data_IF_914972064498
#
_entry.id   IF_914972064498
#
_cell.length_a   1.000
_cell.length_b   1.000
_cell.length_c   1.000
_cell.angle_alpha   90.00
_cell.angle_beta   90.00
_cell.angle_gamma   90.00
#
_symmetry.space_group_name_H-M   'P 1'
#
loop_
_entity.id
_entity.type
_entity.pdbx_description
1 polymer ?
#
# COMPACT_ATOMS: atom_id res chain seq x y z
N UNK A 1 44.67 -95.96 44.48
CA UNK A 1 44.07 -95.01 44.17
C UNK A 1 44.65 -94.20 43.13
N UNK A 2 44.42 -94.14 42.03
CA UNK A 2 44.62 -93.74 40.87
C UNK A 2 43.04 -93.71 39.99
N UNK A 3 42.39 -94.41 39.99
CA UNK A 3 41.08 -94.55 38.82
C UNK A 3 39.93 -93.55 38.73
N UNK A 4 39.51 -93.22 40.22
CA UNK A 4 39.00 -92.43 40.38
C UNK A 4 38.85 -91.20 39.90
N UNK A 5 40.55 -90.76 40.20
CA UNK A 5 40.91 -89.03 39.39
C UNK A 5 40.43 -89.22 38.35
N UNK A 6 41.20 -90.08 37.43
CA UNK A 6 40.78 -89.99 36.08
C UNK A 6 39.00 -90.14 35.56
N UNK A 7 38.21 -91.00 36.26
CA UNK A 7 36.85 -90.76 36.06
C UNK A 7 35.81 -89.41 35.94
N UNK A 8 36.27 -89.00 37.38
CA UNK A 8 36.29 -87.58 38.17
C UNK A 8 36.61 -86.08 37.04
N UNK A 9 37.92 -86.61 36.05
CA UNK A 9 38.29 -85.76 35.48
C UNK A 9 37.70 -85.82 34.06
N UNK A 10 37.38 -86.98 33.45
CA UNK A 10 36.91 -87.39 32.33
C UNK A 10 34.83 -86.97 32.61
N UNK A 11 34.52 -87.33 33.96
CA UNK A 11 33.37 -86.47 33.96
C UNK A 11 33.09 -84.96 34.24
N UNK A 12 34.35 -84.43 34.28
CA UNK A 12 34.42 -82.65 34.72
C UNK A 12 34.34 -82.29 33.08
N UNK A 13 35.45 -82.79 32.21
CA UNK A 13 35.65 -82.75 30.86
C UNK A 13 34.11 -82.80 29.72
N UNK A 14 33.31 -84.01 30.21
CA UNK A 14 32.29 -84.08 29.77
C UNK A 14 31.02 -83.09 30.25
N UNK A 15 31.04 -82.24 31.54
CA UNK A 15 30.55 -81.52 31.58
C UNK A 15 30.83 -79.81 31.02
N UNK A 16 32.28 -79.55 31.04
CA UNK A 16 32.78 -78.73 30.67
C UNK A 16 32.55 -78.50 28.80
N UNK A 17 32.57 -79.28 27.86
CA UNK A 17 32.35 -79.25 26.95
C UNK A 17 30.37 -79.47 26.59
N UNK A 18 29.63 -80.12 27.37
CA UNK A 18 28.39 -80.04 27.62
C UNK A 18 28.25 -78.59 27.86
N UNK A 19 28.55 -77.63 29.15
CA UNK A 19 28.28 -76.21 29.09
C UNK A 19 29.08 -75.08 27.92
N UNK A 20 30.07 -76.04 27.40
CA UNK A 20 30.84 -74.99 25.78
C UNK A 20 29.67 -75.11 25.21
N UNK A 21 29.42 -76.13 24.56
CA UNK A 21 27.97 -76.39 23.52
C UNK A 21 26.41 -75.89 23.92
N UNK A 22 26.05 -75.43 25.21
CA UNK A 22 24.97 -74.79 25.76
C UNK A 22 25.39 -73.36 25.64
N UNK A 23 26.63 -72.77 26.01
CA UNK A 23 27.01 -71.68 25.54
C UNK A 23 27.08 -70.99 23.94
N UNK A 24 27.69 -72.04 23.45
CA UNK A 24 27.20 -72.04 21.75
C UNK A 24 25.70 -71.93 21.25
N UNK A 25 25.13 -72.22 21.85
CA UNK A 25 24.02 -72.82 20.93
C UNK A 25 23.00 -71.79 21.36
N UNK A 26 23.39 -71.45 22.90
CA UNK A 26 22.40 -69.84 23.43
C UNK A 26 23.32 -68.97 22.79
N UNK A 27 24.60 -68.49 22.50
CA UNK A 27 24.85 -67.97 21.86
C UNK A 27 24.62 -67.44 20.10
N UNK A 28 24.51 -68.59 19.97
CA UNK A 28 23.41 -68.58 18.31
C UNK A 28 22.13 -68.04 18.16
N UNK A 29 21.14 -68.31 19.30
CA UNK A 29 20.02 -68.31 19.37
C UNK A 29 20.01 -67.18 19.65
N UNK A 30 20.68 -65.71 20.58
CA UNK A 30 20.74 -64.69 20.95
C UNK A 30 21.18 -63.69 19.30
N UNK A 31 22.00 -64.20 18.54
CA UNK A 31 22.75 -63.65 17.31
C UNK A 31 21.99 -64.29 16.08
N UNK A 32 21.02 -65.35 16.33
CA UNK A 32 19.99 -65.15 15.09
C UNK A 32 18.79 -64.21 15.58
N UNK A 33 18.44 -63.93 16.18
CA UNK A 33 17.37 -62.52 16.43
C UNK A 33 17.73 -60.79 16.11
N UNK A 34 17.63 -60.20 15.34
CA UNK A 34 17.65 -59.35 14.79
C UNK A 34 16.23 -58.39 14.50
N UNK A 35 16.61 -57.36 15.69
CA UNK A 35 15.20 -56.82 15.68
C UNK A 35 15.62 -55.01 14.86
N UNK A 36 14.27 -54.86 13.94
CA UNK A 36 14.71 -53.97 12.77
C UNK A 36 13.42 -53.24 13.11
N UNK A 37 13.73 -51.32 13.54
CA UNK A 37 12.62 -50.42 13.62
C UNK A 37 11.93 -50.50 12.56
N UNK A 38 10.55 -49.33 12.68
CA UNK A 38 9.87 -49.21 12.00
C UNK A 38 10.15 -47.87 11.17
N UNK A 39 11.37 -47.75 11.36
CA UNK A 39 11.53 -46.36 10.47
C UNK A 39 12.84 -46.63 9.59
N UNK A 40 13.41 -47.90 9.64
CA UNK A 40 14.54 -48.30 8.65
C UNK A 40 14.30 -49.82 8.19
N UNK A 41 15.17 -49.88 6.90
CA UNK A 41 15.27 -51.50 6.24
C UNK A 41 16.56 -51.61 6.77
N UNK A 42 17.21 -52.70 6.67
CA UNK A 42 18.27 -53.53 6.82
C UNK A 42 18.26 -54.41 5.53
N UNK A 43 19.71 -53.75 5.14
CA UNK A 43 20.25 -55.00 4.21
C UNK A 43 21.11 -56.18 4.42
N UNK A 44 20.56 -57.21 4.29
CA UNK A 44 20.94 -59.22 5.15
C UNK A 44 22.09 -59.39 4.02
N UNK A 45 23.28 -59.47 4.31
CA UNK A 45 24.78 -60.24 3.78
C UNK A 45 24.81 -61.81 4.40
N UNK A 46 25.00 -62.05 4.12
CA UNK A 46 25.27 -63.92 4.53
C UNK A 46 26.73 -63.96 3.54
N UNK A 47 28.01 -64.33 4.20
CA UNK A 47 28.84 -64.87 3.89
C UNK A 47 29.36 -63.81 2.27
N UNK A 48 29.29 -62.71 2.30
CA UNK A 48 29.16 -61.22 1.80
C UNK A 48 28.42 -61.44 0.07
N UNK A 49 27.68 -62.00 0.14
CA UNK A 49 26.20 -62.06 -0.95
C UNK A 49 24.88 -61.77 0.25
N UNK A 50 24.53 -60.58 -0.91
CA UNK A 50 23.40 -59.92 -0.57
C UNK A 50 22.22 -61.04 -0.72
N UNK A 51 21.23 -61.17 0.31
CA UNK A 51 20.36 -62.35 0.46
C UNK A 51 19.29 -61.88 0.50
N UNK A 52 18.81 -60.74 1.29
CA UNK A 52 17.36 -60.02 1.73
C UNK A 52 17.28 -58.64 2.21
N UNK A 53 16.29 -57.79 1.73
CA UNK A 53 15.97 -56.76 2.80
C UNK A 53 15.18 -57.45 3.80
N UNK A 54 15.58 -56.81 5.37
CA UNK A 54 14.71 -57.14 6.35
C UNK A 54 13.67 -55.84 6.42
N UNK A 55 12.46 -56.39 6.66
CA UNK A 55 11.14 -55.36 6.93
C UNK A 55 11.51 -55.03 8.03
N UNK A 56 10.75 -54.03 9.14
CA UNK A 56 10.18 -53.95 10.29
C UNK A 56 9.55 -55.15 10.75
N UNK A 57 10.74 -54.76 12.39
CA UNK A 57 10.44 -55.84 13.40
C UNK A 57 11.00 -57.38 13.33
N UNK A 58 10.64 -58.64 14.17
CA UNK A 58 11.63 -59.21 14.35
C UNK A 58 12.17 -60.60 13.10
N UNK A 59 13.38 -60.23 13.11
CA UNK A 59 13.75 -61.29 11.95
C UNK A 59 14.78 -62.10 12.15
N UNK A 60 14.18 -63.57 12.07
CA UNK A 60 15.79 -64.51 11.85
C UNK A 60 16.76 -64.32 11.06
N UNK A 61 18.38 -64.27 11.40
CA UNK A 61 19.51 -63.99 10.47
C UNK A 61 20.16 -65.04 11.09
N UNK A 62 21.03 -65.81 10.21
CA UNK A 62 21.77 -67.24 10.18
C UNK A 62 23.06 -66.66 11.17
N UNK A 63 23.55 -67.11 12.66
CA UNK A 63 24.03 -66.51 13.54
C UNK A 63 25.80 -66.54 12.37
N UNK A 64 26.75 -65.49 13.34
CA UNK A 64 28.12 -65.88 13.01
C UNK A 64 28.23 -65.31 11.49
N UNK A 65 27.89 -65.32 10.59
CA UNK A 65 27.91 -65.54 9.31
C UNK A 65 27.10 -64.18 8.45
N UNK A 66 26.20 -63.38 9.33
CA UNK A 66 25.39 -62.31 8.96
C UNK A 66 26.10 -61.03 9.20
N UNK A 67 26.22 -59.79 7.99
CA UNK A 67 26.24 -58.53 8.54
C UNK A 67 24.70 -57.95 8.13
N UNK A 68 24.16 -57.05 8.60
CA UNK A 68 23.16 -56.27 8.48
C UNK A 68 23.98 -54.65 8.49
N UNK A 69 23.10 -53.94 7.46
CA UNK A 69 23.37 -52.52 6.89
C UNK A 69 21.98 -51.45 6.77
N UNK A 70 21.93 -50.72 8.34
CA UNK A 70 20.71 -50.05 8.18
C UNK A 70 20.79 -48.51 7.20
N UNK A 71 19.34 -49.16 7.12
CA UNK A 71 18.98 -47.66 5.87
C UNK A 71 17.56 -46.86 6.55
N UNK A 72 17.76 -45.61 6.98
CA UNK A 72 16.94 -44.78 7.80
C UNK A 72 15.69 -44.71 6.56
N UNK A 73 14.51 -44.90 6.44
CA UNK A 73 13.73 -44.56 5.46
C UNK A 73 12.82 -43.05 5.42
N UNK A 74 12.89 -42.24 6.78
CA UNK A 74 12.92 -41.12 6.90
C UNK A 74 13.34 -40.16 6.18
N UNK A 75 13.01 -38.86 5.97
CA UNK A 75 13.94 -37.91 5.35
C UNK A 75 14.91 -37.57 6.17
N UNK A 76 15.65 -37.34 5.50
CA UNK A 76 17.27 -36.92 6.20
C UNK A 76 17.70 -35.53 5.35
N UNK A 77 18.35 -34.78 6.26
CA UNK A 77 19.31 -33.67 5.54
C UNK A 77 20.57 -33.56 5.21
N UNK A 78 21.22 -33.73 4.20
CA UNK A 78 22.61 -33.62 4.28
C UNK A 78 23.16 -32.35 3.92
N UNK A 79 24.12 -31.94 4.70
CA UNK A 79 24.81 -30.37 4.63
C UNK A 79 25.35 -30.67 2.95
N UNK A 80 25.45 -29.62 2.43
CA UNK A 80 26.35 -29.44 1.31
C UNK A 80 27.55 -28.20 1.82
N UNK A 81 28.83 -28.86 1.39
CA UNK A 81 30.42 -28.43 2.02
C UNK A 81 30.30 -27.08 1.04
N UNK A 82 30.87 -25.69 1.85
CA UNK A 82 30.64 -24.31 0.68
C UNK A 82 31.62 -24.76 -0.19
N UNK A 83 31.25 -24.19 -1.46
CA UNK A 83 31.59 -24.29 -2.67
C UNK A 83 31.76 -22.89 -3.26
N UNK A 84 33.25 -22.89 -3.86
CA UNK A 84 33.29 -21.59 -4.76
C UNK A 84 33.15 -22.12 -6.10
N UNK A 85 32.76 -21.32 -7.29
CA UNK A 85 32.15 -21.02 -8.01
C UNK A 85 32.08 -19.36 -8.81
N UNK A 86 32.32 -19.69 -10.21
CA UNK A 86 32.09 -18.53 -11.24
C UNK A 86 30.96 -18.42 -11.54
N UNK A 87 30.54 -17.31 -11.95
CA UNK A 87 28.47 -17.17 -12.54
C UNK A 87 29.56 -16.89 -13.67
N UNK A 88 28.52 -16.77 -14.61
CA UNK A 88 28.31 -16.45 -16.31
C UNK A 88 28.76 -14.81 -16.32
N UNK A 89 29.05 -14.58 -15.69
CA UNK A 89 29.53 -12.95 -15.96
C UNK A 89 30.82 -12.63 -14.85
N UNK A 90 31.61 -14.06 -14.82
CA UNK A 90 32.73 -13.68 -14.52
C UNK A 90 32.99 -13.06 -12.99
N UNK A 91 31.93 -13.72 -12.29
CA UNK A 91 32.06 -13.05 -10.78
C UNK A 91 32.50 -14.04 -9.81
N UNK A 92 33.15 -13.86 -9.11
CA UNK A 92 33.61 -14.93 -8.37
C UNK A 92 32.11 -15.14 -6.93
N UNK A 93 31.76 -16.32 -6.68
CA UNK A 93 30.69 -16.23 -5.81
C UNK A 93 31.08 -17.53 -4.89
N UNK A 94 30.39 -17.45 -3.55
CA UNK A 94 30.58 -18.56 -2.38
C UNK A 94 29.09 -18.84 -2.34
N UNK A 95 28.62 -20.49 -2.29
CA UNK A 95 27.42 -20.88 -1.93
C UNK A 95 27.74 -21.93 -0.86
N UNK A 96 26.31 -22.40 -0.72
CA UNK A 96 26.28 -23.72 0.68
C UNK A 96 25.04 -24.37 0.13
N UNK A 97 24.34 -25.29 0.40
CA UNK A 97 22.71 -25.80 0.64
C UNK A 97 22.86 -26.77 1.28
N UNK A 98 21.31 -26.85 1.28
CA UNK A 98 20.79 -28.46 2.27
C UNK A 98 20.26 -29.05 1.20
N UNK A 99 20.35 -30.36 1.34
CA UNK A 99 19.81 -31.42 0.77
C UNK A 99 18.56 -32.24 1.45
N UNK A 100 16.94 -32.61 1.35
CA UNK A 100 16.56 -33.16 1.84
C UNK A 100 16.14 -34.49 1.13
N UNK A 101 16.88 -35.63 1.29
CA UNK A 101 16.81 -36.99 0.56
C UNK A 101 15.62 -37.93 1.26
N UNK A 102 15.31 -38.72 1.12
CA UNK A 102 14.77 -39.97 1.33
C UNK A 102 14.78 -41.13 0.82
N UNK A 103 15.15 -42.47 1.50
CA UNK A 103 15.31 -43.44 1.03
C UNK A 103 13.63 -44.30 0.55
N UNK A 104 13.93 -44.37 -1.11
CA UNK A 104 12.87 -45.29 -1.51
C UNK A 104 12.78 -46.84 -1.19
N UNK A 105 14.43 -47.09 -1.92
CA UNK A 105 14.41 -48.74 -1.99
C UNK A 105 16.32 -48.68 -1.49
N UNK A 106 15.86 -49.44 0.00
CA UNK A 106 17.23 -49.59 0.58
C UNK A 106 18.05 -50.70 -0.18
N UNK A 107 17.70 -51.70 -0.98
CA UNK A 107 17.83 -52.33 -1.73
C UNK A 107 19.10 -51.94 -2.91
N UNK A 108 18.54 -51.10 -3.51
CA UNK A 108 19.26 -49.89 -4.46
C UNK A 108 20.30 -49.47 -3.99
N UNK A 109 20.35 -48.49 -2.91
CA UNK A 109 20.75 -47.57 -1.94
C UNK A 109 21.99 -48.75 -1.68
N UNK A 110 21.65 -49.92 -1.10
CA UNK A 110 23.20 -51.06 -0.99
C UNK A 110 23.68 -51.16 -1.96
N UNK A 111 23.67 -51.76 -3.10
CA UNK A 111 23.71 -52.15 -4.21
C UNK A 111 24.83 -51.13 -5.43
N UNK A 112 24.08 -50.42 -5.08
CA UNK A 112 24.29 -48.91 -6.64
C UNK A 112 25.42 -48.26 -5.98
N UNK A 113 25.47 -47.90 -4.86
CA UNK A 113 26.24 -47.16 -4.31
C UNK A 113 26.66 -47.18 -2.63
N UNK A 114 28.36 -46.98 -2.48
CA UNK A 114 28.78 -47.07 -1.37
C UNK A 114 28.68 -46.76 0.21
N UNK A 115 28.47 -45.26 -0.07
CA UNK A 115 28.17 -44.33 0.62
C UNK A 115 27.06 -43.46 0.06
N UNK A 116 25.61 -43.17 0.10
CA UNK A 116 24.82 -42.53 -0.50
C UNK A 116 24.51 -41.47 0.09
N UNK A 117 25.23 -40.95 1.23
CA UNK A 117 24.91 -39.69 1.74
C UNK A 117 26.61 -38.81 1.50
N UNK A 118 27.31 -39.80 1.00
CA UNK A 118 28.37 -38.73 0.51
C UNK A 118 28.62 -38.51 -0.97
N UNK A 119 28.03 -39.59 -1.71
CA UNK A 119 27.80 -39.77 -3.11
C UNK A 119 26.77 -38.97 -3.49
N UNK A 120 25.53 -38.29 -2.86
CA UNK A 120 24.80 -37.17 -3.07
C UNK A 120 25.38 -35.96 -3.02
N UNK A 121 26.13 -35.86 -1.34
CA UNK A 121 26.41 -34.53 -1.00
C UNK A 121 27.56 -33.99 -2.06
N UNK A 122 28.37 -34.99 -2.67
CA UNK A 122 29.21 -35.03 -4.13
C UNK A 122 29.08 -34.39 -4.88
N UNK A 123 27.64 -34.72 -5.59
CA UNK A 123 26.40 -34.57 -6.54
C UNK A 123 26.25 -33.56 -6.51
N UNK A 124 25.54 -32.84 -5.50
CA UNK A 124 24.93 -31.38 -5.03
C UNK A 124 26.32 -30.64 -5.24
N UNK A 125 27.19 -30.98 -4.63
CA UNK A 125 28.41 -29.79 -4.54
C UNK A 125 28.88 -29.46 -6.43
N UNK A 126 29.14 -30.85 -7.36
CA UNK A 126 29.31 -30.25 -8.58
C UNK A 126 28.06 -29.91 -9.29
N UNK A 127 26.90 -29.90 -8.76
CA UNK A 127 25.60 -29.75 -9.30
C UNK A 127 25.72 -27.93 -9.01
N UNK A 128 25.16 -28.14 -7.97
CA UNK A 128 25.26 -26.38 -7.31
C UNK A 128 26.87 -25.29 -7.99
N UNK A 129 27.71 -25.85 -8.40
CA UNK A 129 29.00 -25.12 -9.25
C UNK A 129 28.34 -25.09 -10.59
N UNK A 130 28.04 -25.86 -11.05
CA UNK A 130 27.26 -26.04 -12.60
C UNK A 130 26.31 -25.16 -12.58
N UNK A 131 25.13 -25.35 -12.19
CA UNK A 131 24.24 -23.89 -12.07
C UNK A 131 24.53 -22.71 -11.36
N UNK A 132 25.75 -22.70 -10.84
CA UNK A 132 25.78 -20.73 -10.45
C UNK A 132 26.75 -20.47 -11.19
N UNK A 133 27.66 -21.55 -12.35
CA UNK A 133 28.06 -21.02 -13.36
C UNK A 133 27.11 -20.70 -15.08
N UNK A 134 25.97 -21.39 -14.95
CA UNK A 134 24.96 -20.89 -15.99
C UNK A 134 24.26 -19.71 -15.63
N UNK A 135 24.34 -18.98 -14.64
CA UNK A 135 23.56 -18.17 -14.08
C UNK A 135 24.29 -16.93 -13.84
N UNK A 136 23.83 -15.70 -14.13
CA UNK A 136 24.39 -13.95 -13.67
C UNK A 136 24.22 -14.05 -12.57
N UNK A 137 25.69 -12.99 -11.92
CA UNK A 137 25.63 -12.66 -10.49
C UNK A 137 24.01 -12.25 -9.55
N UNK A 138 23.15 -11.57 -10.41
CA UNK A 138 21.91 -10.75 -10.20
C UNK A 138 20.79 -12.12 -9.54
N UNK A 139 20.75 -12.94 -10.88
CA UNK A 139 20.07 -13.91 -11.24
C UNK A 139 20.33 -14.84 -9.67
N UNK A 140 21.93 -14.88 -9.68
CA UNK A 140 21.97 -15.76 -8.36
C UNK A 140 21.61 -15.53 -6.95
N UNK A 141 21.24 -13.81 -6.66
CA UNK A 141 20.81 -13.37 -5.67
C UNK A 141 19.59 -12.91 -5.66
N UNK A 142 18.65 -13.31 -7.14
CA UNK A 142 17.52 -12.61 -6.98
C UNK A 142 16.16 -13.86 -6.96
N UNK A 143 16.70 -15.30 -7.41
CA UNK A 143 16.19 -16.31 -8.33
C UNK A 143 16.45 -17.37 -7.32
N UNK A 144 16.52 -17.04 -5.77
CA UNK A 144 16.56 -18.72 -5.34
C UNK A 144 15.19 -19.95 -5.51
N UNK A 145 14.58 -19.24 -5.79
CA UNK A 145 13.24 -20.77 -5.97
C UNK A 145 13.78 -20.80 -7.51
N UNK A 146 14.48 -20.54 -8.26
CA UNK A 146 14.60 -20.99 -9.70
C UNK A 146 16.03 -21.82 -9.73
N UNK A 147 17.09 -21.63 -8.65
CA UNK A 147 18.27 -22.31 -8.41
C UNK A 147 17.52 -23.61 -7.69
N UNK A 148 16.82 -23.39 -6.41
CA UNK A 148 16.35 -24.91 -5.86
C UNK A 148 15.84 -25.96 -6.54
N UNK A 149 14.87 -25.28 -7.46
CA UNK A 149 14.17 -25.86 -8.66
C UNK A 149 15.22 -26.75 -9.61
N UNK A 150 16.09 -26.04 -10.38
CA UNK A 150 17.23 -26.34 -11.37
C UNK A 150 18.31 -27.35 -10.77
N UNK A 151 18.85 -26.89 -9.35
CA UNK A 151 19.52 -28.12 -9.08
C UNK A 151 19.02 -29.53 -8.11
N UNK A 152 17.63 -29.49 -7.76
CA UNK A 152 16.86 -30.46 -7.52
C UNK A 152 16.62 -31.70 -8.70
N UNK A 153 16.40 -30.78 -9.66
CA UNK A 153 16.17 -31.19 -11.25
C UNK A 153 17.04 -32.54 -11.66
N UNK A 154 18.41 -32.11 -11.56
CA UNK A 154 19.61 -32.12 -11.94
C UNK A 154 20.08 -33.70 -10.91
N UNK A 155 19.41 -32.74 -9.77
CA UNK A 155 19.92 -34.15 -8.61
C UNK A 155 19.04 -35.31 -8.94
N UNK A 156 17.73 -34.94 -9.54
CA UNK A 156 16.35 -36.47 -9.08
C UNK A 156 17.20 -37.75 -10.28
N UNK A 157 17.65 -37.40 -11.42
CA UNK A 157 17.61 -38.41 -12.28
C UNK A 157 18.90 -39.39 -11.78
N UNK A 158 20.45 -38.79 -11.54
CA UNK A 158 21.21 -39.79 -10.75
C UNK A 158 21.05 -40.31 -9.56
N UNK A 159 20.24 -39.29 -8.50
CA UNK A 159 19.58 -40.56 -7.50
C UNK A 159 18.66 -41.42 -7.10
N UNK A 160 17.99 -41.28 -8.19
CA UNK A 160 16.75 -42.14 -8.79
C UNK A 160 17.28 -44.15 -8.95
N UNK A 161 18.47 -43.85 -9.77
CA UNK A 161 19.42 -44.74 -9.90
C UNK A 161 19.85 -46.02 -8.79
N UNK A 162 20.06 -45.15 -7.82
CA UNK A 162 20.53 -45.52 -6.43
C UNK A 162 19.58 -45.44 -5.39
N UNK A 163 18.27 -45.16 -5.83
CA UNK A 163 17.00 -45.49 -5.23
C UNK A 163 16.69 -44.82 -4.22
N UNK A 164 17.06 -43.57 -4.09
CA UNK A 164 17.48 -41.93 -3.12
C UNK A 164 16.62 -41.03 -3.76
N UNK A 165 15.36 -40.37 -2.87
CA UNK A 165 14.72 -39.24 -3.47
C UNK A 165 14.99 -37.99 -3.09
N UNK A 166 15.28 -36.98 -3.99
CA UNK A 166 15.51 -35.79 -3.09
C UNK A 166 14.11 -34.82 -3.13
N UNK A 167 13.73 -35.16 -1.88
CA UNK A 167 12.24 -34.18 -1.77
C UNK A 167 12.37 -32.66 -1.95
N UNK A 168 13.76 -32.08 -1.35
CA UNK A 168 13.90 -30.49 -1.43
C UNK A 168 15.51 -30.08 -0.93
N UNK A 169 15.49 -29.25 -2.07
CA UNK A 169 16.82 -28.69 -1.75
C UNK A 169 16.84 -27.27 -1.22
N UNK A 170 17.49 -26.59 -0.59
CA UNK A 170 17.66 -25.18 -0.24
C UNK A 170 18.94 -25.07 0.04
N UNK A 171 19.27 -23.85 -0.96
CA UNK A 171 20.41 -22.94 -1.02
C UNK A 171 20.03 -22.01 0.32
N UNK A 172 21.27 -21.99 1.04
CA UNK A 172 21.02 -20.90 2.02
C UNK A 172 21.76 -19.51 2.07
N UNK A 173 22.93 -19.22 1.53
CA UNK A 173 23.35 -18.45 0.88
C UNK A 173 24.32 -18.51 -0.16
N UNK A 174 24.17 -17.24 -1.09
CA UNK A 174 25.14 -17.36 -2.09
C UNK A 174 26.11 -15.76 -2.00
N UNK A 175 27.40 -15.60 -1.74
CA UNK A 175 27.99 -14.67 -1.44
C UNK A 175 29.03 -14.34 -2.23
N UNK A 176 28.88 -13.17 -2.76
CA UNK A 176 30.04 -12.59 -3.93
C UNK A 176 31.26 -12.70 -2.61
N UNK A 177 32.54 -12.37 -3.54
CA UNK A 177 33.74 -11.88 -2.93
C UNK A 177 33.49 -10.81 -2.49
N UNK A 178 34.47 -10.38 -1.76
CA UNK A 178 34.05 -9.35 -1.15
C UNK A 178 34.09 -8.21 -2.23
N UNK A 179 35.20 -7.64 -3.01
CA UNK A 179 35.26 -6.69 -3.86
C UNK A 179 34.20 -6.79 -4.90
N UNK A 180 33.70 -7.70 -5.43
CA UNK A 180 32.59 -7.41 -5.91
C UNK A 180 31.55 -6.73 -5.53
N UNK A 181 31.38 -7.72 -3.93
CA UNK A 181 30.31 -7.03 -3.06
C UNK A 181 30.60 -5.28 -2.88
N UNK A 182 31.75 -5.04 -2.49
CA UNK A 182 31.87 -3.40 -2.40
C UNK A 182 31.71 -2.60 -3.54
N UNK A 183 32.03 -3.03 -4.67
CA UNK A 183 31.55 -2.63 -6.01
C UNK A 183 30.13 -2.12 -6.18
N UNK A 184 29.52 -3.60 -5.77
CA UNK A 184 28.08 -3.28 -6.04
C UNK A 184 27.52 -2.39 -4.68
N UNK A 185 27.91 -2.52 -3.62
CA UNK A 185 27.58 -1.31 -2.87
C UNK A 185 27.85 0.04 -2.88
N UNK A 186 29.05 0.11 -3.49
CA UNK A 186 29.09 1.41 -3.94
C UNK A 186 28.71 2.33 -5.18
N UNK A 187 28.13 1.23 -6.12
CA UNK A 187 27.13 1.14 -6.98
C UNK A 187 25.80 1.09 -6.80
N UNK A 188 25.22 0.77 -5.81
CA UNK A 188 23.86 0.66 -5.74
C UNK A 188 23.77 2.27 -4.45
N UNK A 189 24.74 2.19 -3.76
CA UNK A 189 24.84 3.72 -2.83
C UNK A 189 24.82 4.55 -4.00
N UNK A 190 25.63 5.03 -4.77
CA UNK A 190 25.36 6.21 -5.81
C UNK A 190 23.90 6.34 -6.84
N UNK A 191 23.29 5.04 -6.85
CA UNK A 191 22.30 5.16 -7.77
C UNK A 191 21.11 5.14 -6.66
N UNK A 192 21.41 4.62 -5.70
CA UNK A 192 20.08 5.28 -4.51
C UNK A 192 20.40 6.91 -3.80
N UNK A 193 21.36 7.43 -4.23
CA UNK A 193 21.66 8.67 -3.89
C UNK A 193 21.39 9.63 -5.25
N UNK A 194 21.44 9.10 -6.24
CA UNK A 194 20.71 9.64 -7.74
C UNK A 194 19.31 9.69 -7.58
N UNK A 195 18.99 9.23 -7.53
CA UNK A 195 17.55 8.88 -7.09
C UNK A 195 16.84 9.81 -6.24
N UNK A 196 17.62 9.60 -5.36
CA UNK A 196 17.16 10.83 -4.03
C UNK A 196 17.19 12.24 -4.38
N UNK A 197 18.09 12.21 -5.34
CA UNK A 197 18.45 13.80 -5.53
C UNK A 197 17.67 14.34 -6.67
N UNK A 198 17.26 13.11 -7.99
CA UNK A 198 16.03 13.42 -8.73
C UNK A 198 14.79 13.28 -7.99
N UNK A 199 14.30 12.75 -6.62
CA UNK A 199 13.39 12.74 -6.24
C UNK A 199 12.95 13.98 -4.88
N UNK A 200 14.13 14.38 -4.93
CA UNK A 200 14.53 16.11 -4.28
C UNK A 200 13.80 16.86 -4.88
N UNK A 201 14.38 16.99 -6.38
CA UNK A 201 14.67 17.84 -7.07
C UNK A 201 13.01 18.29 -7.51
N UNK A 202 12.54 17.16 -7.47
CA UNK A 202 10.74 17.08 -8.29
C UNK A 202 9.90 17.53 -7.29
N UNK A 203 10.53 17.16 -5.78
CA UNK A 203 9.87 17.29 -5.05
C UNK A 203 9.77 19.03 -4.73
N UNK A 204 11.11 19.34 -4.79
CA UNK A 204 11.28 21.23 -4.48
C UNK A 204 10.48 21.88 -5.53
N UNK A 205 10.54 21.03 -6.65
CA UNK A 205 9.46 21.86 -8.10
C UNK A 205 8.10 22.23 -8.38
N UNK A 206 7.68 20.45 -7.61
CA UNK A 206 6.07 20.91 -7.13
C UNK A 206 5.61 21.11 -6.27
N UNK A 207 6.36 21.84 -5.29
CA UNK A 207 6.04 22.44 -3.79
C UNK A 207 6.09 24.10 -4.32
N UNK A 208 7.19 23.98 -5.23
CA UNK A 208 7.26 25.58 -5.50
C UNK A 208 5.89 26.02 -6.66
N UNK A 209 5.42 25.11 -7.45
CA UNK A 209 4.32 25.25 -8.45
C UNK A 209 2.89 24.89 -7.14
N UNK A 210 2.81 24.57 -5.83
CA UNK A 210 1.77 24.78 -5.44
C UNK A 210 1.44 25.62 -4.59
N UNK A 211 3.00 25.89 -4.20
CA UNK A 211 2.68 27.27 -3.45
C UNK A 211 2.72 28.68 -4.44
N UNK A 212 3.16 28.80 -5.64
CA UNK A 212 3.10 29.59 -6.68
C UNK A 212 1.17 29.92 -6.77
N UNK A 213 1.03 28.53 -7.31
CA UNK A 213 -1.06 28.65 -7.60
C UNK A 213 -1.45 29.08 -6.52
N UNK A 214 -1.42 28.20 -4.97
CA UNK A 214 -1.97 28.98 -3.60
C UNK A 214 -2.12 30.37 -3.61
N UNK A 215 -0.97 31.16 -4.13
CA UNK A 215 -0.39 32.30 -3.81
C UNK A 215 -1.25 33.26 -4.65
N UNK A 216 -1.20 32.89 -6.04
CA UNK A 216 -2.18 33.42 -7.23
C UNK A 216 -3.23 33.02 -6.60
N UNK A 217 -4.27 31.85 -6.54
CA UNK A 217 -5.53 31.83 -5.97
C UNK A 217 -6.15 32.69 -4.82
N UNK A 218 -5.17 32.87 -3.60
CA UNK A 218 -5.17 33.90 -2.43
C UNK A 218 -5.19 35.10 -2.54
N UNK A 219 -4.57 35.68 -3.73
CA UNK A 219 -4.60 36.78 -4.27
C UNK A 219 -5.60 37.09 -4.85
N UNK A 220 -6.28 36.46 -5.89
CA UNK A 220 -7.73 36.55 -6.87
C UNK A 220 -8.72 36.79 -5.62
N UNK A 221 -8.82 35.77 -4.44
CA UNK A 221 -10.16 35.75 -3.67
C UNK A 221 -9.74 37.23 -2.96
N UNK A 222 -8.77 37.71 -2.33
CA UNK A 222 -8.50 38.69 -1.63
C UNK A 222 -9.02 39.83 -2.40
N UNK A 223 -8.60 40.10 -4.04
CA UNK A 223 -8.58 40.80 -4.63
C UNK A 223 -10.54 40.67 -5.17
N UNK A 224 -11.03 39.71 -4.85
CA UNK A 224 -12.52 39.56 -5.37
C UNK A 224 -13.68 40.18 -3.85
N UNK A 225 -12.75 39.93 -2.42
CA UNK A 225 -13.06 40.02 -1.25
C UNK A 225 -12.93 41.82 -0.97
N UNK A 226 -11.88 42.12 -1.70
CA UNK A 226 -11.92 44.03 -1.58
C UNK A 226 -12.61 44.69 -2.52
N UNK A 227 -12.95 43.85 -4.06
CA UNK A 227 -14.07 44.71 -4.81
C UNK A 227 -15.32 44.22 -3.70
N UNK A 228 -15.83 43.35 -3.61
CA UNK A 228 -16.99 42.76 -2.84
C UNK A 228 -17.03 43.95 -1.58
N UNK A 229 -16.38 44.19 -1.08
CA UNK A 229 -16.42 45.22 0.56
C UNK A 229 -16.85 46.52 -0.30
N UNK A 230 -16.00 46.98 -1.17
CA UNK A 230 -16.20 48.58 -1.77
C UNK A 230 -17.73 48.84 -2.48
N UNK A 231 -18.11 47.37 -3.17
CA UNK A 231 -19.12 47.88 -3.57
C UNK A 231 -20.31 47.82 -2.43
N UNK A 232 -20.30 46.58 -1.09
CA UNK A 232 -21.13 47.29 -0.19
C UNK A 232 -21.41 48.40 0.49
N UNK A 233 -19.66 49.20 0.66
CA UNK A 233 -19.97 50.77 1.36
C UNK A 233 -20.03 51.38 0.51
N UNK A 234 -19.94 51.54 -1.13
CA UNK A 234 -20.67 52.38 -1.72
C UNK A 234 -22.54 52.36 -1.79
N UNK A 235 -22.72 50.70 -1.86
CA UNK A 235 -23.99 50.93 -1.53
C UNK A 235 -24.61 51.10 -0.47
N UNK A 236 -23.93 51.20 0.67
CA UNK A 236 -24.18 51.47 1.89
C UNK A 236 -23.90 53.41 2.08
N UNK A 237 -23.15 53.60 1.55
CA UNK A 237 -22.89 54.92 1.70
C UNK A 237 -24.07 56.05 0.81
N UNK A 238 -25.02 55.25 -0.51
CA UNK A 238 -25.37 56.20 -0.71
C UNK A 238 -27.27 55.48 -0.79
N UNK A 239 -27.21 54.39 -0.56
CA UNK A 239 -28.60 54.21 0.42
C UNK A 239 -28.49 55.13 2.23
N UNK A 240 -27.28 55.29 2.92
CA UNK A 240 -27.16 56.19 3.37
C UNK A 240 -27.76 57.67 3.46
N UNK A 241 -27.11 58.39 2.21
CA UNK A 241 -27.30 59.62 1.27
C UNK A 241 -28.54 59.98 1.42
N UNK A 242 -29.35 58.83 0.58
CA UNK A 242 -31.20 58.90 0.08
C UNK A 242 -31.58 59.06 1.41
N UNK A 243 -31.35 57.92 2.46
CA UNK A 243 -31.73 58.01 3.84
C UNK A 243 -31.84 58.89 4.39
N UNK A 244 -30.85 60.30 4.60
CA UNK A 244 -31.13 61.02 4.74
C UNK A 244 -31.39 62.63 4.58
N UNK A 245 -31.65 62.30 2.98
CA UNK A 245 -32.12 63.03 1.89
C UNK A 245 -33.49 63.12 2.15
N UNK A 246 -34.50 61.85 1.83
CA UNK A 246 -36.10 61.56 2.34
C UNK A 246 -36.08 62.22 4.14
N UNK A 247 -35.15 61.95 4.36
CA UNK A 247 -35.01 62.32 6.06
C UNK A 247 -35.56 63.92 6.03
N UNK A 248 -34.43 64.75 5.53
CA UNK A 248 -34.70 65.95 5.35
C UNK A 248 -36.11 67.02 4.57
N UNK A 249 -35.86 66.16 3.38
CA UNK A 249 -37.65 66.01 2.74
C UNK A 249 -38.65 66.23 3.84
N UNK A 250 -38.90 65.15 4.86
CA UNK A 250 -40.27 65.06 5.62
C UNK A 250 -39.86 65.96 6.86
N UNK A 251 -38.35 66.27 7.02
CA UNK A 251 -38.47 67.44 8.10
C UNK A 251 -38.99 68.81 7.63
N UNK A 252 -38.53 68.96 6.24
CA UNK A 252 -38.96 70.24 5.44
C UNK A 252 -40.02 70.77 5.22
N UNK A 253 -40.96 69.16 4.44
CA UNK A 253 -42.66 69.33 5.17
C UNK A 253 -43.40 69.25 6.10
N UNK A 254 -42.80 68.80 7.37
CA UNK A 254 -42.81 69.36 8.10
C UNK A 254 -42.72 70.54 8.81
N UNK A 255 -42.41 71.27 8.37
CA UNK A 255 -41.74 72.93 9.22
C UNK A 255 -41.91 74.07 8.41
N UNK A 256 -42.92 73.54 6.57
CA UNK A 256 -43.41 74.43 5.95
C UNK A 256 -45.13 74.33 6.67
N UNK A 257 -44.95 73.20 7.37
CA UNK A 257 -46.64 72.98 7.70
C UNK A 257 -46.57 73.58 8.98
N UNK A 258 -45.66 73.47 9.83
CA UNK A 258 -45.83 73.97 10.98
C UNK A 258 -45.76 76.00 11.23
N UNK A 259 -44.73 76.52 10.26
CA UNK A 259 -44.84 77.56 9.55
C UNK A 259 -46.28 77.97 9.26
N UNK A 260 -46.82 77.52 8.05
CA UNK A 260 -48.34 77.31 7.27
C UNK A 260 -49.26 77.54 8.58
N UNK A 261 -48.88 76.75 9.58
CA UNK A 261 -50.14 76.86 11.20
C UNK A 261 -49.71 77.85 11.91
N UNK A 262 -48.49 78.32 12.16
CA UNK A 262 -48.06 79.34 12.14
C UNK A 262 -48.58 80.96 12.25
N UNK A 263 -48.55 80.93 10.68
CA UNK A 263 -49.09 82.22 10.17
C UNK A 263 -50.56 82.30 9.90
N UNK A 264 -51.14 80.86 9.57
CA UNK A 264 -52.81 80.99 10.13
C UNK A 264 -53.28 81.74 11.11
N UNK A 265 -52.45 80.99 12.64
CA UNK A 265 -52.75 81.64 13.96
C UNK A 265 -52.11 82.99 13.99
N UNK A 266 -51.30 83.70 13.57
CA UNK A 266 -51.20 85.10 13.43
C UNK A 266 -52.25 85.96 12.76
N UNK A 267 -52.71 85.27 11.55
CA UNK A 267 -53.82 86.04 10.97
C UNK A 267 -55.16 85.80 11.35
N UNK A 268 -55.32 84.71 12.20
CA UNK A 268 -56.70 84.34 12.91
C UNK A 268 -56.51 85.32 14.09
N UNK A 269 -55.38 86.18 14.58
CA UNK A 269 -55.31 86.97 16.09
C UNK A 269 -55.09 88.53 15.60
N UNK A 270 -55.55 88.78 14.40
CA UNK A 270 -55.41 89.94 13.56
C UNK A 270 -56.51 90.94 13.91
N UNK A 271 -57.02 91.75 14.38
CA UNK A 271 -58.63 92.68 13.97
C UNK A 271 -59.12 92.81 12.71
N UNK A 272 -58.59 92.40 11.61
CA UNK A 272 -59.15 92.43 10.32
C UNK A 272 -60.12 91.41 9.77
N UNK A 273 -61.37 91.74 9.10
CA UNK A 273 -62.24 90.79 8.70
C UNK A 273 -62.48 90.56 7.33
N UNK A 274 -61.36 90.62 7.01
CA UNK A 274 -60.50 90.37 5.25
C UNK A 274 -59.98 88.96 5.39
N UNK A 275 -59.89 87.46 5.16
CA UNK A 275 -59.15 86.77 5.25
C UNK A 275 -58.90 86.78 3.74
N UNK A 276 -57.10 86.66 3.66
CA UNK A 276 -56.40 86.40 2.16
C UNK A 276 -55.71 85.12 2.42
N UNK A 277 -56.14 84.25 1.93
CA UNK A 277 -55.80 82.81 2.22
C UNK A 277 -54.75 82.83 1.33
N UNK A 278 -53.23 82.82 1.10
CA UNK A 278 -52.07 81.86 0.52
C UNK A 278 -52.79 81.00 0.10
N UNK A 279 -51.76 80.81 -1.31
CA UNK A 279 -52.45 79.83 -2.76
C UNK A 279 -51.94 78.11 -2.47
N UNK A 280 -50.52 78.80 -1.85
CA UNK A 280 -50.13 77.80 -1.06
C UNK A 280 -50.92 76.55 0.48
N UNK A 281 -51.37 77.48 0.66
CA UNK A 281 -52.95 76.95 1.61
C UNK A 281 -53.61 76.06 1.00
N UNK A 282 -54.05 76.44 0.41
CA UNK A 282 -54.96 75.52 -0.81
C UNK A 282 -54.48 75.01 -1.49
N UNK A 283 -53.01 74.76 -1.85
CA UNK A 283 -52.48 73.68 -2.39
C UNK A 283 -52.24 72.66 -1.40
N UNK A 284 -51.83 72.89 -0.44
CA UNK A 284 -51.89 71.72 1.13
C UNK A 284 -53.17 71.20 1.49
N UNK A 285 -54.11 71.80 1.36
CA UNK A 285 -55.52 71.53 1.84
C UNK A 285 -55.81 70.52 0.66
N UNK A 286 -55.39 70.87 -0.70
CA UNK A 286 -55.86 70.00 -1.88
C UNK A 286 -54.85 68.20 -1.91
N UNK A 287 -53.70 68.77 -1.74
CA UNK A 287 -52.73 67.31 -1.18
C UNK A 287 -53.14 66.64 0.38
N UNK A 288 -53.27 66.93 1.16
CA UNK A 288 -53.11 66.70 2.32
C UNK A 288 -55.13 66.16 2.29
N UNK A 289 -55.65 67.39 1.87
CA UNK A 289 -57.22 66.55 2.17
C UNK A 289 -57.39 65.38 1.06
N UNK A 290 -57.21 65.19 0.42
CA UNK A 290 -56.94 63.59 -0.58
C UNK A 290 -56.42 62.69 0.49
N UNK A 291 -55.54 62.86 1.34
CA UNK A 291 -54.69 61.99 2.29
C UNK A 291 -55.55 62.11 3.43
N UNK A 292 -56.44 62.92 3.33
CA UNK A 292 -57.39 63.04 5.20
C UNK A 292 -59.10 62.55 4.47
N UNK A 293 -59.35 62.77 3.02
CA UNK A 293 -60.85 62.04 2.47
C UNK A 293 -60.78 60.54 1.78
N UNK A 294 -59.02 60.34 2.28
CA UNK A 294 -59.27 58.55 1.85
C UNK A 294 -59.58 58.21 3.22
N UNK A 295 -60.92 57.81 3.84
CA UNK A 295 -61.24 57.04 5.12
C UNK A 295 -60.97 55.25 4.53
N UNK A 296 -60.16 54.59 4.85
CA UNK A 296 -60.44 53.47 5.31
C UNK A 296 -59.82 53.58 7.18
N UNK A 297 -61.12 54.07 7.32
CA UNK A 297 -60.84 54.27 9.12
C UNK A 297 -61.17 52.56 9.57
N UNK A 298 -60.43 51.32 9.51
CA UNK A 298 -61.03 50.35 10.36
C UNK A 298 -60.30 50.61 11.48
N UNK A 299 -60.90 50.58 12.58
CA UNK A 299 -60.26 50.41 13.98
C UNK A 299 -60.14 48.70 14.37
N UNK A 300 -58.73 49.27 14.28
CA UNK A 300 -58.16 47.74 15.77
C UNK A 300 -56.38 48.40 15.46
N UNK A 301 -56.19 48.84 17.39
CA UNK A 301 -54.82 48.30 17.53
C UNK A 301 -53.63 49.18 17.28
N UNK A 302 -53.32 50.08 18.36
CA UNK A 302 -51.77 50.22 18.50
C UNK A 302 -50.95 49.76 18.17
N UNK A 303 -50.07 49.08 16.75
CA UNK A 303 -48.77 49.01 16.68
C UNK A 303 -48.02 50.19 16.26
N UNK A 304 -47.18 50.54 16.59
CA UNK A 304 -46.52 51.66 15.67
C UNK A 304 -45.46 50.67 14.28
N UNK A 305 -45.95 50.37 13.35
CA UNK A 305 -46.05 49.92 12.08
C UNK A 305 -45.10 51.10 11.58
N UNK A 306 -43.69 50.67 11.18
CA UNK A 306 -42.83 51.37 10.63
C UNK A 306 -43.43 51.79 9.29
N UNK A 307 -43.86 52.94 8.74
CA UNK A 307 -44.52 53.52 7.31
C UNK A 307 -43.32 52.62 6.52
N UNK A 308 -43.88 51.17 5.97
CA UNK A 308 -43.57 50.52 4.70
C UNK A 308 -43.00 51.57 3.53
N UNK A 309 -41.95 51.15 2.76
CA UNK A 309 -41.67 51.96 1.81
C UNK A 309 -42.52 51.48 0.72
N UNK A 310 -43.32 52.64 -0.21
CA UNK A 310 -44.19 52.74 -1.36
C UNK A 310 -43.19 51.66 -2.32
N UNK A 311 -44.02 50.75 -2.97
CA UNK A 311 -43.49 49.75 -4.00
C UNK A 311 -42.25 50.59 -5.22
N UNK A 312 -42.43 51.87 -5.20
CA UNK A 312 -41.68 53.09 -6.18
C UNK A 312 -40.63 52.79 -5.46
N UNK A 313 -40.79 53.08 -4.12
CA UNK A 313 -39.28 53.61 -3.58
C UNK A 313 -38.50 52.23 -2.75
N UNK A 314 -39.11 51.78 -2.86
CA UNK A 314 -38.28 49.93 -2.46
C UNK A 314 -37.96 49.76 -3.81
N UNK A 315 -38.20 49.91 -4.91
CA UNK A 315 -37.65 49.52 -6.12
C UNK A 315 -36.04 50.49 -6.57
N UNK A 316 -36.29 51.61 -5.75
CA UNK A 316 -35.61 53.07 -6.05
C UNK A 316 -34.37 52.47 -5.20
N UNK A 317 -34.97 52.44 -4.01
CA UNK A 317 -33.75 52.14 -2.86
C UNK A 317 -32.84 50.69 -3.25
N UNK A 318 -33.40 49.81 -4.46
CA UNK A 318 -32.75 48.87 -4.31
C UNK A 318 -33.05 47.35 -3.46
N UNK A 319 -34.19 47.53 -2.64
CA UNK A 319 -34.22 46.74 -1.24
C UNK A 319 -34.69 45.23 -1.39
N UNK A 320 -35.51 45.30 -2.74
CA UNK A 320 -35.53 43.74 -3.52
C UNK A 320 -34.46 43.16 -3.87
N UNK A 321 -33.14 43.79 -4.47
CA UNK A 321 -32.13 43.19 -4.73
C UNK A 321 -31.09 42.94 -3.49
N UNK A 322 -31.15 43.96 -2.88
CA UNK A 322 -30.18 43.41 -1.70
C UNK A 322 -30.95 42.47 -0.76
N UNK A 323 -32.34 41.76 -0.83
CA UNK A 323 -32.64 40.90 -0.16
C UNK A 323 -32.50 39.47 -1.82
N UNK A 324 -32.62 39.77 -2.43
CA UNK A 324 -31.56 38.58 -3.30
C UNK A 324 -30.31 38.58 -3.34
N UNK A 325 -29.76 39.71 -3.26
CA UNK A 325 -27.87 39.21 -3.12
C UNK A 325 -27.84 38.56 -1.72
N UNK A 326 -27.99 39.24 -0.91
CA UNK A 326 -28.57 38.36 0.95
C UNK A 326 -28.91 36.93 0.86
N UNK A 327 -30.21 36.62 -0.12
CA UNK A 327 -30.21 35.05 0.21
C UNK A 327 -29.31 34.50 -0.85
N UNK A 328 -28.77 35.11 -2.01
CA UNK A 328 -27.85 34.98 -2.87
C UNK A 328 -26.33 34.29 -1.75
N UNK A 329 -26.11 35.14 -0.77
CA UNK A 329 -25.26 35.08 -0.03
C UNK A 329 -25.38 34.08 0.64
N UNK A 330 -26.50 33.63 1.39
CA UNK A 330 -26.55 32.73 2.81
C UNK A 330 -26.94 31.35 1.92
N UNK A 331 -27.10 31.43 0.66
CA UNK A 331 -27.13 30.21 -0.17
C UNK A 331 -25.70 29.78 -0.86
N UNK A 332 -25.17 30.44 -1.23
CA UNK A 332 -23.80 30.46 -1.60
C UNK A 332 -22.74 30.21 -0.19
N UNK A 333 -22.94 30.61 1.02
CA UNK A 333 -22.13 30.34 1.94
C UNK A 333 -22.64 29.01 2.73
N UNK A 334 -23.80 28.31 2.79
CA UNK A 334 -24.36 27.19 3.28
C UNK A 334 -23.85 26.27 2.10
N UNK A 335 -23.78 26.29 0.81
CA UNK A 335 -23.30 25.51 -0.32
C UNK A 335 -21.55 25.37 0.62
N UNK A 336 -20.97 26.17 0.60
CA UNK A 336 -19.66 26.16 0.79
C UNK A 336 -18.93 25.34 2.13
N UNK A 337 -19.79 25.84 3.06
CA UNK A 337 -19.76 25.16 4.22
C UNK A 337 -20.18 23.30 4.33
N UNK A 338 -21.52 23.52 3.50
CA UNK A 338 -21.75 21.90 3.71
C UNK A 338 -20.90 21.11 2.88
N UNK A 339 -20.45 21.36 1.81
CA UNK A 339 -19.17 21.01 0.50
C UNK A 339 -17.79 21.15 1.49
N UNK A 340 -17.28 22.09 2.39
CA UNK A 340 -16.37 21.42 3.08
C UNK A 340 -16.11 20.96 4.22
N UNK A 341 -17.50 20.54 4.86
CA UNK A 341 -17.74 19.75 6.08
C UNK A 341 -17.98 18.33 5.49
N UNK A 342 -18.53 18.09 3.97
CA UNK A 342 -18.24 16.45 3.56
C UNK A 342 -16.97 16.57 3.10
N UNK A 343 -16.03 17.78 3.05
CA UNK A 343 -14.84 17.36 2.35
C UNK A 343 -13.88 16.63 3.64
N UNK A 344 -13.83 17.44 4.77
CA UNK A 344 -13.23 17.47 6.15
C UNK A 344 -13.92 16.36 6.91
N UNK A 345 -15.26 15.45 6.60
CA UNK A 345 -15.42 14.19 7.50
C UNK A 345 -15.33 13.22 6.25
N UNK A 346 -15.27 13.53 4.81
CA UNK A 346 -14.17 12.49 4.15
C UNK A 346 -12.53 12.64 4.69
N UNK A 347 -12.19 12.95 4.57
CA UNK A 347 -10.57 13.15 5.42
C UNK A 347 -10.28 12.56 6.55
N UNK A 348 -11.56 13.19 7.96
CA UNK A 348 -11.78 12.16 8.84
C UNK A 348 -12.40 10.97 9.53
N UNK A 349 -12.62 10.40 8.26
CA UNK A 349 -13.25 8.78 8.22
C UNK A 349 -12.25 8.41 6.95
N UNK A 350 -11.01 8.35 6.68
CA UNK A 350 -9.88 7.95 6.16
C UNK A 350 -10.65 7.51 5.01
N UNK A 351 -12.07 7.73 4.26
CA UNK A 351 -11.55 7.72 2.53
C UNK A 351 -11.20 7.90 1.57
N UNK A 352 -10.51 9.16 1.68
CA UNK A 352 -9.21 9.44 0.97
C UNK A 352 -8.00 8.60 0.94
N UNK A 353 -7.95 7.19 2.19
CA UNK A 353 -6.72 6.84 1.85
C UNK A 353 -6.82 5.39 0.74
N UNK A 354 -7.66 5.62 -0.21
CA UNK A 354 -7.74 4.68 -1.21
C UNK A 354 -7.58 5.35 -2.61
N UNK A 355 -7.42 6.90 -2.52
CA UNK A 355 -7.14 7.71 -3.81
C UNK A 355 -5.61 7.92 -3.52
N UNK A 356 -4.43 7.76 -2.83
CA UNK A 356 -3.16 8.02 -3.17
C UNK A 356 -2.82 7.04 -4.41
N UNK A 357 -2.78 6.82 -5.43
CA UNK A 357 -2.20 6.16 -6.32
C UNK A 357 -0.25 6.40 -5.73
N UNK A 358 -0.29 4.92 -5.89
CA UNK A 358 1.22 4.56 -6.03
C UNK A 358 2.21 5.24 -6.59
N UNK A 359 3.23 5.54 -6.10
CA UNK A 359 4.53 6.44 -6.87
C UNK A 359 4.42 5.70 -8.13
N UNK A 360 3.93 4.56 -8.53
CA UNK A 360 4.43 3.51 -9.95
C UNK A 360 3.14 3.52 -11.03
N UNK A 361 1.72 3.90 -10.06
CA UNK A 361 0.76 4.43 -10.79
C UNK A 361 0.85 6.06 -11.61
N UNK A 362 1.53 6.84 -10.72
CA UNK A 362 1.45 8.06 -11.20
C UNK A 362 2.47 8.29 -12.50
N UNK A 363 3.31 7.07 -12.63
CA UNK A 363 4.70 6.91 -13.70
C UNK A 363 3.79 6.99 -14.54
N UNK A 364 3.03 5.62 -14.67
CA UNK A 364 2.75 4.84 -16.12
C UNK A 364 1.52 5.86 -16.67
N UNK A 365 0.73 6.49 -15.96
CA UNK A 365 0.32 7.75 -16.56
C UNK A 365 0.66 8.81 -17.07
N UNK A 366 1.08 9.82 -16.21
CA UNK A 366 2.51 10.56 -17.38
C UNK A 366 3.37 9.78 -18.70
N UNK A 367 3.64 8.37 -18.50
CA UNK A 367 4.03 8.15 -19.36
C UNK A 367 3.00 7.74 -20.95
N UNK A 368 1.60 7.50 -20.56
CA UNK A 368 1.15 7.94 -21.72
C UNK A 368 0.77 8.92 -22.43
N UNK A 369 0.46 10.02 -21.52
CA UNK A 369 0.08 11.26 -21.80
C UNK A 369 1.08 12.44 -22.61
N UNK A 370 2.77 11.43 -22.33
CA UNK A 370 3.66 12.02 -23.66
C UNK A 370 3.82 11.54 -24.65
N UNK A 371 3.17 10.48 -24.80
CA UNK A 371 3.16 9.97 -26.66
C UNK A 371 2.59 9.94 -27.26
N UNK A 372 1.17 11.14 -27.19
CA UNK A 372 -0.12 11.20 -27.64
C UNK A 372 0.09 12.62 -28.48
N UNK A 373 1.24 13.33 -28.58
CA UNK A 373 1.70 14.40 -28.59
C UNK A 373 3.00 15.05 -29.81
N UNK A 374 3.05 14.06 -30.77
CA UNK A 374 3.89 14.12 -32.13
C UNK A 374 3.46 13.78 -33.44
N UNK A 375 3.28 14.88 -34.48
CA UNK A 375 2.89 14.97 -35.67
C UNK A 375 2.69 14.01 -36.38
N UNK A 376 1.67 13.34 -37.19
CA UNK A 376 1.80 12.96 -38.53
C UNK A 376 1.94 14.01 -39.22
N UNK A 377 3.31 14.40 -39.48
CA UNK A 377 3.57 14.81 -40.75
C UNK A 377 4.12 13.86 -42.06
N UNK A 378 2.84 13.57 -42.77
CA UNK A 378 3.00 12.84 -43.61
C UNK A 378 4.35 13.72 -44.86
N UNK A 379 5.03 12.76 -44.64
CA UNK A 379 6.48 12.89 -46.16
C UNK A 379 5.96 12.36 -46.55
N UNK A 380 5.42 12.56 -48.14
CA UNK A 380 5.25 12.04 -49.30
C UNK A 380 6.62 11.51 -50.14
N UNK A 381 7.29 10.57 -50.23
CA UNK A 381 8.11 10.42 -50.85
C UNK A 381 7.96 10.26 -52.26
N UNK A 382 8.22 11.58 -53.60
CA UNK A 382 7.61 11.70 -54.68
C UNK A 382 9.47 10.53 -54.94
N UNK A 383 8.46 9.74 -55.57
CA UNK A 383 9.53 8.57 -56.36
C UNK A 383 9.56 9.17 -57.73
N UNK A 384 10.34 9.69 -58.45
CA UNK A 384 10.61 10.36 -59.59
C UNK A 384 11.16 9.66 -60.47
N UNK A 385 11.35 9.07 -61.07
CA UNK A 385 11.79 8.01 -62.08
C UNK A 385 12.29 9.27 -63.43
N UNK A 386 14.03 9.29 -63.42
CA UNK A 386 14.83 9.54 -64.30
C UNK A 386 16.24 9.66 -64.01
N UNK A 387 16.52 8.52 -65.32
CA UNK A 387 17.79 8.07 -65.80
C UNK A 387 18.69 7.34 -64.73
#
# INVERSE_FOLDING_TARGET
>A
MVPELILTQAATFGLFLGALVLVVVLAALLSAIEIVNAYEKRALTVFGEYRKLLEPGINIVPPFVSKTYAFDMRTQTLDVPRQEAITRDNSPVTADAVVYIKVMDAKKAFLEVEEYRTAVSNLAQTTLRAVLGDMELDDTLNKRQEINARIRTELDEPTDEWGIRVESVEVREVNPSKDVQRAMEQQTSAERKRRAMILEAQGERRSAVEKAEGDKQSQIIRAQGEKQSQILEAQGDSISTVLRARSAESMGERAIIDQGMQTLSEIGQSESTTFVLPQELSSMIGRYGKHLSGSDVKDGEATLESLEFDDETRELIGLDDISEIIGEIDEEAEMDLEAMEQQAQAIKEGKDAASISSSDDVIEEMGQDFDGGSGEGQVTTDDNQKN
#
